data_IF_306179065907
#
_entry.id   IF_306179065907
#
_cell.length_a   1.000
_cell.length_b   1.000
_cell.length_c   1.000
_cell.angle_alpha   90.00
_cell.angle_beta   90.00
_cell.angle_gamma   90.00
#
_symmetry.space_group_name_H-M   'P 1'
#
loop_
_entity.id
_entity.type
_entity.pdbx_description
1 polymer ?
#
# COMPACT_ATOMS: atom_id res chain seq x y z
N UNK A 1 -1.07 3.26 10.89
CA UNK A 1 -2.39 4.40 10.51
C UNK A 1 -1.44 5.01 9.12
N UNK A 2 -2.32 5.41 7.95
CA UNK A 2 -2.13 6.14 7.20
C UNK A 2 -1.80 7.96 7.44
N UNK A 3 -0.55 8.50 7.06
CA UNK A 3 -0.72 9.68 6.64
C UNK A 3 -1.55 10.66 6.16
N UNK A 4 -1.92 11.54 6.46
CA UNK A 4 -3.25 12.68 5.64
C UNK A 4 -2.44 12.87 4.07
N UNK A 5 -0.72 12.58 4.31
CA UNK A 5 0.05 12.74 2.54
C UNK A 5 -0.22 11.66 2.01
N UNK A 6 -0.50 10.77 2.50
CA UNK A 6 -0.29 9.42 1.87
C UNK A 6 -1.56 8.86 1.41
N UNK A 7 -2.49 9.42 2.26
CA UNK A 7 -4.08 9.16 1.72
C UNK A 7 -3.96 10.23 0.20
N UNK A 8 -3.89 11.35 0.68
CA UNK A 8 -3.81 12.12 -1.04
C UNK A 8 -3.24 11.82 -1.92
N UNK A 9 -2.29 11.04 -1.97
CA UNK A 9 -1.77 10.38 -3.20
C UNK A 9 -2.37 9.23 -3.54
N UNK A 10 -2.60 8.08 -2.58
CA UNK A 10 -3.71 7.41 -2.98
C UNK A 10 -5.01 7.69 -3.85
N UNK A 11 -5.66 8.37 -3.37
CA UNK A 11 -7.00 9.14 -3.76
C UNK A 11 -6.89 9.73 -5.02
N UNK A 12 -5.52 10.30 -5.19
CA UNK A 12 -4.74 10.79 -6.83
C UNK A 12 -4.79 9.56 -7.73
N UNK A 13 -4.35 8.36 -7.07
CA UNK A 13 -4.03 7.43 -7.99
C UNK A 13 -5.73 6.39 -7.79
N UNK A 14 -6.30 6.50 -7.05
CA UNK A 14 -7.83 5.89 -7.34
C UNK A 14 -8.72 6.59 -8.18
N UNK A 15 -8.51 7.99 -8.18
CA UNK A 15 -9.22 8.69 -9.73
C UNK A 15 -9.11 8.52 -10.99
N UNK A 16 -7.91 7.97 -11.12
CA UNK A 16 -7.52 7.35 -12.23
C UNK A 16 -8.16 6.13 -13.02
N UNK A 17 -8.98 5.13 -11.95
CA UNK A 17 -9.90 4.45 -11.71
C UNK A 17 -11.36 4.08 -11.80
N UNK A 18 -12.02 4.47 -12.70
CA UNK A 18 -13.19 4.07 -12.64
C UNK A 18 -13.99 4.03 -11.37
N UNK A 19 -15.41 4.23 -10.95
CA UNK A 19 -15.36 3.83 -9.59
C UNK A 19 -16.13 2.29 -9.73
N UNK A 20 -15.70 2.04 -8.19
CA UNK A 20 -15.66 0.19 -8.15
C UNK A 20 -14.87 -0.48 -8.28
N UNK A 21 -13.71 0.54 -9.08
CA UNK A 21 -12.27 -0.57 -9.47
C UNK A 21 -11.17 0.09 -8.49
N UNK A 22 -11.30 0.86 -7.28
CA UNK A 22 -10.28 1.17 -6.50
C UNK A 22 -9.55 0.63 -5.91
N UNK A 23 -10.19 -0.99 -5.91
CA UNK A 23 -8.76 -1.94 -5.69
C UNK A 23 -8.14 -2.28 -6.37
N UNK A 24 -8.46 -1.65 -7.66
CA UNK A 24 -6.81 -1.77 -8.56
C UNK A 24 -5.32 -0.96 -8.18
N UNK A 25 -5.82 0.27 -7.85
CA UNK A 25 -4.57 1.04 -6.95
C UNK A 25 -3.90 1.08 -5.87
N UNK A 26 -4.49 -0.62 -5.24
CA UNK A 26 -3.67 -1.19 -4.43
C UNK A 26 -1.93 -1.40 -4.37
N UNK A 27 -1.76 -1.73 -5.25
CA UNK A 27 -0.46 -1.69 -5.41
C UNK A 27 0.33 -0.26 -5.21
N UNK A 28 -0.17 0.90 -5.93
CA UNK A 28 0.30 2.05 -5.67
C UNK A 28 0.19 2.33 -4.22
N UNK A 29 -1.05 2.18 -3.40
CA UNK A 29 -1.34 2.57 -2.21
C UNK A 29 -0.09 2.14 -1.40
N UNK A 30 0.21 0.22 -1.48
CA UNK A 30 0.85 -0.08 -0.75
C UNK A 30 2.55 0.58 -0.88
N UNK A 31 2.78 0.88 -1.90
CA UNK A 31 4.43 1.44 -2.53
C UNK A 31 4.19 2.87 -1.49
N UNK A 32 3.26 3.88 -1.80
CA UNK A 32 3.42 4.61 -0.90
C UNK A 32 3.14 4.86 1.03
N UNK A 33 2.53 3.95 1.04
CA UNK A 33 2.68 3.55 2.27
C UNK A 33 3.89 3.02 2.79
N UNK A 34 4.51 1.93 1.86
CA UNK A 34 5.56 1.43 2.37
C UNK A 34 6.92 2.43 2.59
N UNK A 35 7.02 3.87 1.43
CA UNK A 35 7.37 4.57 1.62
C UNK A 35 7.75 5.43 2.69
N UNK A 36 6.32 5.81 3.37
CA UNK A 36 6.50 6.61 4.63
C UNK A 36 6.37 5.84 5.73
N UNK A 37 6.70 4.67 5.71
CA UNK A 37 6.85 3.46 6.77
C UNK A 37 8.70 3.12 6.64
N UNK A 38 9.53 3.90 6.57
CA UNK A 38 10.60 3.79 5.96
C UNK A 38 10.91 2.42 5.25
N UNK A 39 10.49 2.39 4.61
CA UNK A 39 10.52 1.06 3.79
C UNK A 39 9.84 -0.06 3.82
N UNK A 40 9.15 -0.49 5.08
CA UNK A 40 8.65 -1.37 6.02
C UNK A 40 6.89 -1.42 5.40
N UNK A 41 6.67 -2.26 5.18
CA UNK A 41 4.83 -2.76 5.38
C UNK A 41 4.69 -4.04 6.68
N UNK A 42 3.89 -3.09 7.54
CA UNK A 42 3.73 -4.31 8.47
C UNK A 42 2.05 -4.64 8.40
N UNK A 43 1.01 -5.95 9.20
CA UNK A 43 0.06 -6.54 8.77
C UNK A 43 -1.03 -5.19 8.96
N UNK A 44 -0.62 -4.18 9.99
CA UNK A 44 -1.24 -3.42 10.43
C UNK A 44 -1.47 -2.19 9.46
N UNK A 45 -0.48 -1.99 8.51
CA UNK A 45 -0.44 -0.78 7.44
C UNK A 45 -0.94 -1.32 6.06
N UNK A 46 -0.87 -2.70 6.07
CA UNK A 46 -1.61 -3.65 4.89
C UNK A 46 -3.51 -3.44 4.92
N UNK A 47 -3.50 -3.94 6.64
CA UNK A 47 -4.84 -3.86 6.69
C UNK A 47 -5.47 -2.30 6.35
N UNK A 48 -4.68 -1.33 7.19
CA UNK A 48 -5.63 0.12 6.85
C UNK A 48 -5.51 0.24 5.56
N UNK A 49 -4.88 -0.09 4.42
CA UNK A 49 -4.61 0.39 3.23
C UNK A 49 -5.73 -0.68 2.37
N UNK A 50 -6.28 -1.90 2.93
CA UNK A 50 -7.42 -2.61 2.43
C UNK A 50 -8.94 -1.82 2.92
N UNK A 51 -8.76 -1.37 4.08
CA UNK A 51 -9.61 -0.41 4.79
C UNK A 51 -10.36 0.87 3.90
N UNK A 52 -8.93 1.51 3.79
CA UNK A 52 -9.14 2.67 2.98
C UNK A 52 -9.47 2.60 1.31
N UNK A 53 -9.39 1.22 0.50
CA UNK A 53 -9.70 0.82 -0.35
C UNK A 53 -11.37 0.27 -1.07
N UNK A 54 -11.53 -0.15 0.74
CA UNK A 54 -13.00 -0.65 0.48
C UNK A 54 -12.63 -2.25 -0.06
N UNK A 55 -11.73 -3.01 0.32
CA UNK A 55 -11.31 -4.07 -0.16
C UNK A 55 -11.11 -4.52 0.74
N UNK A 56 -10.95 -6.15 0.58
CA UNK A 56 -10.05 -7.28 1.46
C UNK A 56 -9.21 -7.03 2.20
N UNK A 57 -9.01 -7.22 3.69
CA UNK A 57 -7.64 -7.47 4.32
C UNK A 57 -6.75 -8.46 3.70
N UNK A 58 -7.01 -9.65 2.71
CA UNK A 58 -6.64 -10.94 2.60
C UNK A 58 -5.80 -10.50 1.22
N UNK A 59 -7.05 -9.64 0.55
CA UNK A 59 -6.71 -9.26 -1.16
C UNK A 59 -5.49 -8.40 -1.26
N UNK A 60 -5.32 -7.82 -0.10
CA UNK A 60 -4.39 -6.71 -0.12
C UNK A 60 -2.71 -7.45 0.37
N UNK A 61 -3.36 -8.48 1.86
CA UNK A 61 -1.86 -9.11 1.89
C UNK A 61 -1.46 -10.28 0.95
N UNK A 62 -2.44 -10.37 -0.16
CA UNK A 62 -1.91 -11.08 -1.41
C UNK A 62 -1.27 -10.37 -2.39
N UNK A 63 -1.52 -9.13 -2.59
CA UNK A 63 -0.71 -8.67 -3.36
C UNK A 63 0.71 -8.13 -2.89
N UNK A 64 0.22 -8.00 -1.25
CA UNK A 64 2.36 -7.63 -0.35
C UNK A 64 3.43 -8.79 -1.00
N UNK A 65 2.73 -10.15 -0.38
CA UNK A 65 3.33 -10.95 -0.38
C UNK A 65 3.62 -11.50 -1.84
N UNK A 66 2.99 -10.79 -2.93
CA UNK A 66 3.32 -11.88 -4.36
C UNK A 66 4.10 -10.96 -5.18
N UNK A 67 4.27 -9.43 -4.82
CA UNK A 67 5.25 -8.72 -5.34
C UNK A 67 6.32 -8.83 -4.65
N UNK A 68 7.35 -8.83 -4.95
CA UNK A 68 9.26 -9.04 -4.31
C UNK A 68 9.21 -7.56 -3.50
N UNK A 69 9.15 -6.71 -4.40
CA UNK A 69 9.26 -5.22 -4.24
C UNK A 69 8.61 -4.19 -2.55
N UNK A 70 7.92 -5.24 -2.11
CA UNK A 70 7.27 -4.89 -0.81
C UNK A 70 8.26 -6.00 0.20
N UNK A 71 8.83 -4.82 0.97
CA UNK A 71 9.77 -5.15 1.92
C UNK A 71 8.64 -5.60 3.76
N UNK A 72 8.51 -6.98 4.17
CA UNK A 72 7.93 -7.28 5.68
C UNK A 72 8.51 -7.03 6.71
N UNK A 73 9.83 -6.63 6.33
CA UNK A 73 11.05 -6.68 7.62
C UNK A 73 11.26 -5.28 7.23
N UNK A 74 11.93 -4.49 8.64
CA UNK A 74 12.76 -3.44 8.31
C UNK A 74 14.19 -3.64 7.46
N UNK A 75 14.33 -2.75 6.37
CA UNK A 75 15.34 -2.51 5.63
C UNK A 75 16.12 -1.17 5.77
N UNK A 76 16.96 -1.02 4.85
CA UNK A 76 17.75 0.08 5.18
C UNK A 76 17.67 0.89 4.33
N UNK A 77 17.73 2.51 4.42
CA UNK A 77 17.41 3.22 3.46
C UNK A 77 17.79 3.29 2.18
N UNK A 78 18.87 1.97 1.79
CA UNK A 78 18.98 1.92 0.69
C UNK A 78 19.49 0.69 0.38
N UNK A 79 18.25 0.11 -0.18
CA UNK A 79 18.03 -1.42 -0.83
C UNK A 79 18.74 -1.79 -1.90
N UNK A 80 20.23 -2.11 -2.14
CA UNK A 80 20.87 -2.39 -3.43
C UNK A 80 19.95 -3.79 -3.63
N UNK A 81 19.56 -3.89 -5.02
CA UNK A 81 18.83 -5.11 -5.54
C UNK A 81 19.30 -5.48 -6.87
#
# INVERSE_FOLDING_TARGET
MISNKAKKQIDAWVAKYPEGHQSSAVMEALKIVQAENDNRLTPDTIQAVADYLDMQGIAAAEVATFYENYNHKPVGKHTIR
#
